data_IF_963114798284
#
_entry.id   IF_963114798284
#
_cell.length_a   1.000
_cell.length_b   1.000
_cell.length_c   1.000
_cell.angle_alpha   90.00
_cell.angle_beta   90.00
_cell.angle_gamma   90.00
#
_symmetry.space_group_name_H-M   'P 1'
#
loop_
_entity.id
_entity.type
_entity.pdbx_description
1 polymer ?
#
# COMPACT_ATOMS: atom_id res chain seq x y z
N UNK A 1 -40.39 -7.83 17.78
CA UNK A 1 -39.62 -8.02 19.25
C UNK A 1 -40.07 -9.06 19.54
N UNK A 2 -38.89 -9.44 20.45
CA UNK A 2 -38.79 -10.46 21.02
C UNK A 2 -37.75 -10.40 22.12
N UNK A 3 -38.16 -10.18 23.28
CA UNK A 3 -37.32 -9.80 24.45
C UNK A 3 -36.85 -11.07 24.98
N UNK A 4 -35.54 -10.64 26.12
CA UNK A 4 -34.96 -10.93 27.22
C UNK A 4 -33.32 -11.81 27.39
N UNK A 5 -32.58 -10.55 28.29
CA UNK A 5 -31.59 -10.55 29.28
C UNK A 5 -31.76 -12.22 30.34
N UNK A 6 -30.28 -12.99 30.42
CA UNK A 6 -30.48 -13.30 31.59
C UNK A 6 -29.12 -13.80 31.79
N UNK A 7 -28.20 -13.47 32.14
CA UNK A 7 -27.39 -13.21 33.56
C UNK A 7 -26.15 -14.18 34.20
N UNK A 8 -25.64 -13.81 34.80
CA UNK A 8 -24.47 -14.27 35.79
C UNK A 8 -24.07 -15.39 35.92
N UNK A 9 -22.44 -15.67 35.91
CA UNK A 9 -21.65 -16.16 37.21
C UNK A 9 -21.63 -17.46 37.35
N UNK A 10 -21.21 -18.29 37.39
CA UNK A 10 -20.15 -19.31 38.26
C UNK A 10 -19.00 -19.25 38.52
N UNK A 11 -18.76 -18.38 39.28
CA UNK A 11 -17.58 -18.91 40.16
C UNK A 11 -17.14 -20.49 41.16
N UNK A 12 -16.57 -20.64 40.82
CA UNK A 12 -15.54 -21.63 41.63
C UNK A 12 -14.66 -21.52 42.12
N UNK A 13 -14.66 -21.42 43.79
CA UNK A 13 -13.80 -21.15 44.49
C UNK A 13 -13.78 -22.80 45.68
N UNK A 14 -12.50 -23.18 45.81
CA UNK A 14 -11.80 -23.95 47.22
C UNK A 14 -10.07 -23.92 46.92
N UNK A 15 -10.01 -23.21 48.22
CA UNK A 15 -8.87 -22.63 48.89
C UNK A 15 -8.54 -24.12 49.73
N UNK A 16 -7.95 -25.37 49.69
CA UNK A 16 -7.21 -25.58 51.05
C UNK A 16 -5.91 -25.87 51.00
N UNK A 17 -5.26 -24.77 52.09
CA UNK A 17 -3.87 -24.96 52.54
C UNK A 17 -3.88 -26.16 53.47
N UNK A 18 -2.67 -26.67 52.87
CA UNK A 18 -1.48 -27.07 54.28
C UNK A 18 -0.20 -27.62 54.15
N UNK A 19 0.96 -26.99 54.48
CA UNK A 19 1.71 -27.55 55.78
C UNK A 19 2.88 -28.11 54.82
N UNK A 20 3.89 -27.38 54.56
CA UNK A 20 5.68 -27.39 55.30
C UNK A 20 6.44 -28.42 55.32
N UNK A 21 7.67 -28.56 54.46
CA UNK A 21 8.78 -29.31 54.26
C UNK A 21 9.83 -28.72 53.96
N UNK A 22 10.50 -28.04 54.87
CA UNK A 22 12.16 -28.09 55.43
C UNK A 22 13.27 -28.19 54.78
N UNK A 23 13.67 -26.88 54.34
CA UNK A 23 15.11 -26.53 55.55
C UNK A 23 15.97 -26.20 54.17
N UNK A 24 16.96 -25.62 54.26
CA UNK A 24 18.13 -24.75 54.12
C UNK A 24 19.03 -24.38 52.96
N UNK A 25 19.10 -22.87 53.11
CA UNK A 25 19.86 -21.63 52.49
C UNK A 25 20.03 -22.28 51.16
N UNK A 26 19.48 -20.93 50.16
CA UNK A 26 20.06 -20.15 49.18
C UNK A 26 20.00 -19.27 48.82
N UNK A 27 19.81 -17.88 49.76
CA UNK A 27 19.40 -16.45 49.31
C UNK A 27 20.15 -16.12 48.45
N UNK A 28 20.93 -16.41 47.07
CA UNK A 28 21.55 -15.70 46.49
C UNK A 28 20.72 -14.36 46.26
N UNK A 29 21.28 -13.24 46.37
CA UNK A 29 20.31 -12.20 45.83
C UNK A 29 21.23 -12.34 44.66
N UNK A 30 20.17 -11.55 43.27
CA UNK A 30 21.11 -10.95 42.13
C UNK A 30 21.33 -9.44 42.78
N UNK A 31 22.63 -9.39 43.18
CA UNK A 31 23.05 -8.30 43.30
C UNK A 31 23.59 -7.91 42.06
N UNK A 32 23.11 -7.33 41.21
CA UNK A 32 23.18 -6.16 39.51
C UNK A 32 22.18 -5.06 39.56
N UNK A 33 22.25 -4.63 40.84
CA UNK A 33 22.03 -2.96 40.39
C UNK A 33 23.34 -2.75 39.54
N UNK A 34 22.70 -2.26 38.17
CA UNK A 34 22.98 -1.96 37.07
C UNK A 34 22.69 -1.14 35.90
N UNK A 35 22.03 -0.87 35.36
CA UNK A 35 21.60 0.01 34.11
C UNK A 35 20.66 -0.30 33.25
N UNK A 36 19.28 -1.13 33.69
CA UNK A 36 18.34 -1.04 33.30
C UNK A 36 17.71 0.84 32.61
N UNK A 37 18.49 1.24 31.72
CA UNK A 37 17.91 2.46 31.13
C UNK A 37 18.71 2.90 30.09
N UNK A 38 19.84 2.35 29.24
CA UNK A 38 19.96 2.91 27.92
C UNK A 38 19.03 2.20 27.02
N UNK A 39 18.58 0.53 27.32
CA UNK A 39 18.00 -0.16 26.12
C UNK A 39 16.92 0.34 25.51
N UNK A 40 16.18 1.19 25.85
CA UNK A 40 15.09 1.87 25.36
C UNK A 40 15.20 2.77 24.53
N UNK A 41 15.94 3.86 24.47
CA UNK A 41 16.30 5.22 23.76
C UNK A 41 16.82 4.16 22.42
N UNK A 42 18.04 3.11 22.47
CA UNK A 42 18.10 2.70 21.49
C UNK A 42 17.12 2.23 20.35
N UNK A 43 16.47 1.10 21.09
CA UNK A 43 14.96 1.10 20.19
C UNK A 43 14.32 1.93 19.71
N UNK A 44 13.90 2.79 20.06
CA UNK A 44 13.28 4.55 20.13
C UNK A 44 13.56 4.91 18.59
N UNK A 45 15.23 5.03 18.54
CA UNK A 45 16.15 5.92 17.72
C UNK A 45 15.50 4.80 16.30
N UNK A 46 15.72 3.38 16.68
CA UNK A 46 15.62 2.47 15.29
C UNK A 46 14.23 2.65 14.88
N UNK A 47 13.26 2.60 15.43
CA UNK A 47 11.70 2.85 15.18
C UNK A 47 11.21 4.20 14.41
N UNK A 48 12.07 5.41 14.75
CA UNK A 48 12.43 6.15 14.15
C UNK A 48 12.92 6.14 12.72
N UNK A 49 14.07 5.67 12.81
CA UNK A 49 14.93 5.51 11.68
C UNK A 49 14.19 4.70 10.74
N UNK A 50 13.17 3.58 10.93
CA UNK A 50 12.67 2.27 10.03
C UNK A 50 11.29 3.39 9.40
N UNK A 51 10.62 3.90 10.61
CA UNK A 51 9.67 5.25 10.00
C UNK A 51 10.20 5.91 8.81
N UNK A 52 11.43 6.35 8.93
CA UNK A 52 11.59 7.54 7.91
C UNK A 52 12.05 7.03 6.84
N UNK A 53 12.60 5.84 7.07
CA UNK A 53 13.16 4.69 5.70
C UNK A 53 12.00 4.55 4.42
N UNK A 54 10.75 4.00 5.63
CA UNK A 54 9.07 3.72 4.82
C UNK A 54 8.44 5.24 4.82
N UNK A 55 8.99 6.55 5.19
CA UNK A 55 7.97 7.39 4.43
C UNK A 55 9.53 7.92 3.21
N UNK A 56 10.28 7.61 3.03
CA UNK A 56 11.20 8.25 2.28
C UNK A 56 10.95 6.93 1.11
N UNK A 57 10.86 6.00 1.38
CA UNK A 57 10.43 4.57 0.46
C UNK A 57 9.09 5.09 -0.28
N UNK A 58 8.12 5.38 0.75
CA UNK A 58 7.00 5.72 0.01
C UNK A 58 6.68 7.49 -0.72
N UNK A 59 7.53 7.72 0.00
CA UNK A 59 7.60 9.04 -1.13
C UNK A 59 7.85 9.07 -2.65
N UNK A 60 9.19 8.33 -2.52
CA UNK A 60 10.19 7.85 -3.38
C UNK A 60 9.24 7.36 -4.88
N UNK A 61 8.26 5.87 -4.40
CA UNK A 61 7.04 5.03 -5.03
C UNK A 61 6.06 6.05 -5.61
N UNK A 62 5.10 7.09 -4.65
CA UNK A 62 4.38 8.06 -5.18
C UNK A 62 4.83 8.97 -6.01
N UNK A 63 6.20 9.67 -5.86
CA UNK A 63 6.86 10.58 -7.18
C UNK A 63 6.99 9.74 -8.30
N UNK A 64 7.49 8.34 -8.38
CA UNK A 64 7.39 7.87 -9.82
C UNK A 64 6.38 7.72 -10.29
N UNK A 65 4.87 7.22 -9.34
CA UNK A 65 3.66 7.11 -10.10
C UNK A 65 2.69 8.75 -10.43
N UNK A 66 3.15 9.64 -10.13
CA UNK A 66 2.93 11.30 -10.03
C UNK A 66 3.71 11.66 -11.53
N UNK A 67 5.34 11.06 -11.69
CA UNK A 67 5.66 11.57 -12.95
C UNK A 67 5.68 10.66 -13.75
N UNK A 68 5.04 9.48 -13.89
CA UNK A 68 4.48 8.61 -15.11
C UNK A 68 3.12 9.58 -15.33
N UNK A 69 2.10 10.05 -14.60
CA UNK A 69 0.77 10.32 -14.76
C UNK A 69 0.91 11.92 -15.75
N UNK A 70 2.73 12.80 -15.79
CA UNK A 70 2.72 13.94 -16.40
C UNK A 70 3.38 13.25 -17.65
N UNK A 71 4.02 12.20 -17.42
CA UNK A 71 4.95 12.17 -18.60
C UNK A 71 3.72 11.29 -20.09
N UNK A 72 2.45 10.62 -19.59
CA UNK A 72 1.65 10.04 -19.99
C UNK A 72 0.36 10.72 -20.21
N UNK A 73 0.50 11.62 -19.52
CA UNK A 73 -0.67 12.66 -19.35
C UNK A 73 -2.29 12.77 -20.70
N UNK A 74 -3.54 12.59 -20.43
CA UNK A 74 -4.03 12.57 -21.48
C UNK A 74 -4.26 13.68 -22.22
N UNK A 75 -4.17 14.65 -21.62
CA UNK A 75 -3.25 15.93 -22.23
C UNK A 75 -2.67 15.70 -23.68
N UNK A 76 -1.32 15.32 -23.18
CA UNK A 76 -0.36 14.89 -23.85
C UNK A 76 -0.87 13.81 -25.37
N UNK A 77 -1.81 12.88 -24.71
CA UNK A 77 -2.14 11.88 -25.80
C UNK A 77 -3.09 12.28 -26.41
N UNK A 78 -3.67 13.39 -26.15
CA UNK A 78 -4.64 14.48 -27.19
C UNK A 78 -3.75 15.28 -27.99
N UNK A 79 -2.88 16.02 -27.29
CA UNK A 79 -1.87 16.58 -28.68
C UNK A 79 -1.28 15.95 -29.57
N UNK A 80 -0.50 14.50 -29.38
CA UNK A 80 -0.38 13.82 -30.52
C UNK A 80 -1.22 13.11 -31.42
N UNK A 81 -2.73 13.00 -30.46
CA UNK A 81 -3.80 12.56 -31.43
C UNK A 81 -4.15 13.23 -32.30
N UNK A 82 -4.06 15.20 -31.78
CA UNK A 82 -4.29 15.96 -32.91
C UNK A 82 -3.40 16.25 -34.23
N UNK A 83 -1.98 15.94 -33.58
CA UNK A 83 -1.09 15.96 -34.70
C UNK A 83 -0.98 14.54 -35.24
N UNK A 84 -1.66 13.70 -35.30
CA UNK A 84 -1.73 12.45 -36.52
C UNK A 84 -2.55 12.85 -37.78
N UNK A 85 -1.81 12.22 -38.99
CA UNK A 85 -2.74 12.36 -40.11
C UNK A 85 -3.67 10.82 -40.13
N UNK A 86 -5.08 10.92 -40.66
CA UNK A 86 -5.46 9.86 -41.23
C UNK A 86 -6.43 9.38 -39.87
N UNK A 87 -6.58 10.05 -39.27
CA UNK A 87 -7.67 9.75 -37.86
C UNK A 87 -8.96 10.19 -38.05
N UNK A 88 -9.73 9.70 -38.44
CA UNK A 88 -11.15 9.93 -38.61
C UNK A 88 -11.56 9.97 -37.21
N UNK A 89 -13.43 11.14 -37.66
CA UNK A 89 -13.43 11.08 -36.20
C UNK A 89 -14.39 10.35 -35.13
N UNK A 90 -14.41 8.66 -35.60
CA UNK A 90 -14.87 8.14 -35.31
C UNK A 90 -13.81 7.40 -33.78
N UNK A 91 -12.60 7.09 -34.41
CA UNK A 91 -11.40 6.74 -34.17
C UNK A 91 -10.69 7.46 -33.23
N UNK A 92 -11.13 9.19 -33.51
CA UNK A 92 -10.71 10.17 -32.23
C UNK A 92 -11.45 9.61 -31.10
N UNK A 93 -12.99 10.11 -31.18
CA UNK A 93 -13.71 10.06 -30.20
C UNK A 93 -13.04 8.22 -29.21
N UNK A 94 -13.39 7.20 -29.71
CA UNK A 94 -13.17 5.84 -29.13
C UNK A 94 -11.68 6.28 -28.85
N UNK A 95 -10.51 7.01 -29.16
CA UNK A 95 -9.70 7.18 -28.25
C UNK A 95 -9.17 7.87 -27.11
N UNK A 96 -10.14 8.78 -26.93
CA UNK A 96 -10.44 9.69 -25.85
C UNK A 96 -11.06 8.45 -24.52
N UNK A 97 -11.99 7.76 -24.99
CA UNK A 97 -12.56 7.01 -24.17
C UNK A 97 -11.21 5.56 -23.28
N UNK A 98 -10.52 5.26 -24.77
CA UNK A 98 -9.72 4.53 -24.55
C UNK A 98 -8.29 5.20 -23.56
N UNK A 99 -8.26 6.45 -23.61
CA UNK A 99 -6.91 6.99 -22.42
C UNK A 99 -7.44 7.23 -21.31
N UNK A 100 -8.81 6.89 -20.84
CA UNK A 100 -8.91 7.13 -19.85
C UNK A 100 -8.08 5.89 -19.05
N UNK A 101 -7.61 4.93 -19.44
CA UNK A 101 -6.58 3.68 -19.25
C UNK A 101 -5.27 4.42 -19.25
N UNK A 102 -4.32 4.25 -17.80
CA UNK A 102 -3.00 4.98 -17.66
C UNK A 102 -1.84 3.90 -18.65
N UNK A 103 -2.60 2.67 -18.73
CA UNK A 103 -1.73 1.80 -19.11
C UNK A 103 -1.68 1.87 -20.78
N UNK A 104 -3.17 2.08 -21.45
CA UNK A 104 -3.00 2.33 -22.48
C UNK A 104 -2.50 3.73 -22.98
N UNK A 105 -2.37 4.80 -22.63
CA UNK A 105 -1.66 6.09 -22.51
C UNK A 105 -0.08 5.88 -22.87
N UNK A 106 0.62 5.02 -21.76
CA UNK A 106 2.24 4.74 -22.01
C UNK A 106 2.16 4.12 -23.26
N UNK A 107 1.20 3.15 -23.71
CA UNK A 107 1.53 2.16 -25.02
C UNK A 107 1.95 3.25 -26.29
N UNK A 108 0.38 4.00 -26.07
CA UNK A 108 0.09 5.13 -27.29
C UNK A 108 1.25 6.08 -27.55
N UNK A 109 1.80 6.90 -26.40
CA UNK A 109 2.61 7.51 -26.09
C UNK A 109 3.84 6.83 -26.52
N UNK A 110 4.43 5.95 -26.29
CA UNK A 110 5.77 5.09 -26.44
C UNK A 110 5.62 4.73 -27.22
N UNK A 111 5.09 4.36 -28.72
CA UNK A 111 4.69 3.60 -29.84
C UNK A 111 5.51 4.95 -30.62
N UNK A 112 5.76 4.20 -31.84
CA UNK A 112 6.49 5.24 -32.88
C UNK A 112 5.13 6.08 -33.23
N UNK A 113 5.47 6.85 -34.17
CA UNK A 113 4.38 7.95 -34.73
C UNK A 113 3.60 7.09 -35.69
N UNK A 114 4.39 5.97 -36.62
CA UNK A 114 3.78 5.28 -37.86
C UNK A 114 3.51 4.03 -37.61
N UNK A 115 3.17 3.58 -36.24
CA UNK A 115 2.50 2.47 -35.27
C UNK A 115 1.19 2.58 -34.87
N UNK A 116 0.80 4.33 -34.44
CA UNK A 116 -0.17 4.60 -33.37
C UNK A 116 -1.52 4.40 -34.20
N UNK A 117 -1.50 5.06 -35.24
CA UNK A 117 -3.02 4.45 -36.02
C UNK A 117 -3.06 3.09 -35.95
N UNK A 118 -2.61 2.36 -36.79
CA UNK A 118 -2.62 1.13 -36.96
C UNK A 118 -3.07 0.27 -35.21
N UNK A 119 -2.50 0.60 -34.34
CA UNK A 119 -2.77 0.48 -33.03
C UNK A 119 -3.83 1.45 -32.97
N UNK A 120 -4.62 2.03 -32.81
CA UNK A 120 -5.23 2.43 -32.37
C UNK A 120 -6.61 1.81 -32.81
N UNK A 121 -6.65 1.48 -34.35
CA UNK A 121 -7.56 1.43 -35.24
C UNK A 121 -8.03 -0.52 -34.21
N UNK A 122 -7.10 -1.10 -34.49
CA UNK A 122 -6.73 -2.45 -33.84
C UNK A 122 -7.67 -2.33 -32.57
N UNK A 123 -7.50 -1.89 -31.61
CA UNK A 123 -8.39 -1.27 -30.31
C UNK A 123 -9.60 -0.61 -30.47
N UNK A 124 -9.93 0.46 -30.99
CA UNK A 124 -11.48 0.54 -31.56
C UNK A 124 -11.87 -0.73 -31.91
N UNK A 125 -11.72 -1.51 -32.88
CA UNK A 125 -12.46 -2.71 -33.43
C UNK A 125 -12.71 -3.52 -32.36
N UNK A 126 -12.12 -3.46 -31.09
CA UNK A 126 -11.98 -4.33 -30.52
C UNK A 126 -13.31 -3.61 -29.19
N UNK A 127 -13.35 -2.50 -29.36
CA UNK A 127 -14.30 -2.30 -28.12
C UNK A 127 -15.81 -1.54 -28.74
N UNK A 128 -16.12 -1.74 -29.96
CA UNK A 128 -17.10 -2.08 -30.61
C UNK A 128 -18.09 -3.51 -30.72
N UNK A 129 -17.23 -4.51 -30.25
CA UNK A 129 -17.89 -5.94 -29.63
C UNK A 129 -18.44 -6.04 -28.79
#
# INVERSE_FOLDING_TARGET
MNYAEDDASSGSGDDMNMVDGHNKRQSMTPSGSGRGKRSRKATGDAIVDAMLEIAAASKMRASTIMRNEDRFSISKCIKVLDEMQGVDQRIYFLALDLFENPSAREIFISLKSEKRLLWLQGKCNSLSG
#
